data_IF_811970288301
#
_entry.id   IF_811970288301
#
_cell.length_a   1.000
_cell.length_b   1.000
_cell.length_c   1.000
_cell.angle_alpha   90.00
_cell.angle_beta   90.00
_cell.angle_gamma   90.00
#
_symmetry.space_group_name_H-M   'P 1'
#
loop_
_entity.id
_entity.type
_entity.pdbx_description
1 polymer ?
#
# COMPACT_ATOMS: atom_id res chain seq x y z
N UNK A 1 2.40 -36.85 7.87
CA UNK A 1 1.81 -36.34 8.92
C UNK A 1 2.71 -34.69 8.47
N UNK A 2 4.16 -35.10 7.59
CA UNK A 2 4.90 -33.84 7.62
C UNK A 2 4.45 -33.17 6.32
N UNK A 3 4.06 -33.87 5.25
CA UNK A 3 3.67 -33.45 3.80
C UNK A 3 2.65 -32.51 3.88
N UNK A 4 1.51 -32.87 4.37
CA UNK A 4 0.41 -32.09 4.74
C UNK A 4 0.38 -30.58 5.30
N UNK A 5 1.46 -30.42 6.32
CA UNK A 5 1.83 -29.19 7.32
C UNK A 5 2.54 -28.74 6.06
N UNK A 6 3.35 -28.96 5.28
CA UNK A 6 4.24 -28.21 4.31
C UNK A 6 3.32 -27.79 3.28
N UNK A 7 2.12 -28.67 2.86
CA UNK A 7 1.76 -27.84 1.81
C UNK A 7 0.64 -26.69 2.71
N UNK A 8 0.46 -27.01 3.49
CA UNK A 8 -0.62 -25.86 4.66
C UNK A 8 0.19 -24.33 5.11
N UNK A 9 1.68 -24.52 5.00
CA UNK A 9 2.89 -23.86 5.04
C UNK A 9 2.83 -22.63 3.60
N UNK A 10 2.82 -23.53 2.63
CA UNK A 10 2.80 -22.78 1.32
C UNK A 10 1.36 -22.18 1.35
N UNK A 11 0.58 -22.66 1.06
CA UNK A 11 -0.73 -21.63 1.16
C UNK A 11 -0.79 -20.43 1.85
N UNK A 12 -0.72 -20.80 3.19
CA UNK A 12 -0.66 -19.62 4.11
C UNK A 12 0.43 -18.28 3.51
N UNK A 13 1.76 -18.88 2.96
CA UNK A 13 2.69 -18.03 2.78
C UNK A 13 2.10 -17.38 1.59
N UNK A 14 1.24 -17.89 0.63
CA UNK A 14 0.93 -17.56 -0.49
C UNK A 14 -0.19 -16.58 -0.23
N UNK A 15 -0.92 -16.61 0.26
CA UNK A 15 -2.20 -15.93 1.05
C UNK A 15 -1.52 -14.44 1.39
N UNK A 16 -0.18 -14.70 2.18
CA UNK A 16 0.65 -13.52 3.18
C UNK A 16 0.65 -12.64 1.99
N UNK A 17 1.53 -13.26 0.66
CA UNK A 17 2.28 -12.30 0.11
C UNK A 17 1.19 -11.93 -0.86
N UNK A 18 -0.02 -11.98 -1.50
CA UNK A 18 -0.98 -11.43 -1.96
C UNK A 18 -2.18 -10.59 -1.18
N UNK A 19 -2.21 -10.74 0.25
CA UNK A 19 -2.61 -9.60 0.90
C UNK A 19 -1.62 -8.24 1.47
N UNK A 20 -0.23 -8.93 1.15
CA UNK A 20 0.33 -7.82 1.12
C UNK A 20 0.83 -6.74 -0.02
N UNK A 21 0.21 -7.65 -0.80
CA UNK A 21 0.23 -6.90 -2.36
C UNK A 21 -1.20 -6.30 -2.36
N UNK A 22 -1.93 -6.53 -2.24
CA UNK A 22 -3.40 -5.57 -1.81
C UNK A 22 -3.05 -4.63 -1.16
N UNK A 23 -2.49 -4.98 0.07
CA UNK A 23 -2.38 -3.76 0.88
C UNK A 23 -1.48 -2.52 0.78
N UNK A 24 -0.47 -2.89 -0.20
CA UNK A 24 0.46 -1.72 -0.21
C UNK A 24 -0.43 -1.28 -1.59
N UNK A 25 -1.32 -1.76 -2.65
CA UNK A 25 -1.45 -0.79 -3.57
C UNK A 25 -2.62 -0.55 -2.69
N UNK A 26 -3.64 -0.72 -2.26
CA UNK A 26 -4.65 -0.13 -1.47
C UNK A 26 -4.33 1.27 -0.93
N UNK A 27 -3.26 1.60 -0.52
CA UNK A 27 -2.45 2.09 0.78
C UNK A 27 -1.57 3.34 -0.33
N UNK A 28 -1.43 3.08 -1.87
CA UNK A 28 -1.15 3.82 -2.70
C UNK A 28 -2.24 4.43 -3.20
N UNK A 29 -3.10 3.80 -3.65
CA UNK A 29 -4.32 4.03 -4.01
C UNK A 29 -5.14 5.53 -3.50
N UNK A 30 -5.25 5.19 -1.90
CA UNK A 30 -5.99 5.88 -1.11
C UNK A 30 -4.99 7.04 -0.94
N UNK A 31 -4.01 7.32 -0.92
CA UNK A 31 -2.51 8.33 -0.79
C UNK A 31 -3.18 9.34 -2.14
N UNK A 32 -3.06 8.49 -3.73
CA UNK A 32 -3.45 9.59 -4.93
C UNK A 32 -4.62 10.43 -5.10
N UNK A 33 -6.08 9.39 -4.26
CA UNK A 33 -7.56 10.12 -4.55
C UNK A 33 -7.57 10.36 -3.77
N UNK A 34 -6.51 10.73 -2.62
CA UNK A 34 -7.01 11.87 -1.09
C UNK A 34 -6.60 13.48 -2.35
N UNK A 35 -7.76 13.92 -2.19
CA UNK A 35 -8.01 15.22 -2.17
C UNK A 35 -7.38 16.19 -1.60
N UNK A 36 -6.62 17.26 -2.04
CA UNK A 36 -5.72 18.18 -1.76
C UNK A 36 -5.89 19.76 -2.31
N UNK A 37 -5.94 20.63 -1.70
CA UNK A 37 -5.72 21.70 -1.80
C UNK A 37 -4.07 22.36 -1.58
N UNK A 38 -3.49 22.25 -0.62
CA UNK A 38 -1.85 22.58 -0.82
C UNK A 38 -1.25 21.60 -0.43
N UNK A 39 0.24 21.80 -0.31
CA UNK A 39 0.96 20.70 -0.30
C UNK A 39 0.43 19.71 1.55
N UNK A 40 0.53 20.73 2.55
CA UNK A 40 0.61 20.24 3.35
C UNK A 40 -0.64 19.71 4.08
N UNK A 41 -1.93 19.57 2.62
CA UNK A 41 -3.23 18.62 3.08
C UNK A 41 -2.37 17.20 2.74
N UNK A 42 -1.37 16.82 2.02
CA UNK A 42 -1.23 15.76 1.71
C UNK A 42 0.11 14.85 3.21
N UNK A 43 -0.50 13.37 2.93
CA UNK A 43 0.31 12.88 4.35
C UNK A 43 1.60 12.73 4.27
N UNK A 44 1.79 13.19 5.20
CA UNK A 44 3.97 13.11 4.74
C UNK A 44 4.27 11.69 5.13
N UNK A 45 4.72 10.68 3.94
CA UNK A 45 5.19 9.66 4.36
C UNK A 45 6.77 9.87 4.48
N UNK A 46 7.32 9.03 5.79
CA UNK A 46 8.95 9.27 6.18
C UNK A 46 9.80 9.32 4.86
N UNK A 47 9.45 8.73 3.50
CA UNK A 47 10.49 8.14 2.85
C UNK A 47 10.56 9.26 1.23
N UNK A 48 9.26 10.00 2.21
CA UNK A 48 8.97 11.23 0.30
C UNK A 48 7.76 11.93 0.41
N UNK A 49 8.23 13.23 0.01
CA UNK A 49 7.26 14.46 0.45
C UNK A 49 6.07 13.98 -0.89
N UNK A 50 4.98 14.54 -0.14
CA UNK A 50 4.07 14.51 -0.57
C UNK A 50 3.38 15.82 -1.40
N UNK A 51 3.36 16.04 -2.96
CA UNK A 51 3.02 17.33 -3.33
C UNK A 51 1.81 17.39 -3.56
N UNK A 52 0.89 18.61 -3.48
CA UNK A 52 -0.58 18.34 -4.11
C UNK A 52 -0.40 18.70 -5.52
N UNK A 53 -0.87 18.31 -6.62
CA UNK A 53 -1.11 18.35 -8.17
C UNK A 53 -2.04 17.73 -8.57
N UNK A 54 -3.29 19.04 -9.30
CA UNK A 54 -4.40 18.88 -9.79
C UNK A 54 -5.56 18.63 -9.03
N UNK A 55 -5.37 18.64 -7.35
CA UNK A 55 -5.82 18.42 -6.42
C UNK A 55 -6.04 16.78 -5.88
N UNK A 56 -4.98 16.29 -6.44
CA UNK A 56 -4.13 14.84 -5.85
C UNK A 56 -3.25 14.80 -5.33
N UNK A 57 -2.98 14.22 -3.89
CA UNK A 57 -1.72 13.95 -3.71
C UNK A 57 -0.62 13.06 -4.75
N UNK A 58 0.44 13.62 -4.88
CA UNK A 58 1.40 12.69 -5.78
C UNK A 58 2.85 12.51 -4.71
N UNK A 59 3.47 11.65 -4.85
CA UNK A 59 4.65 11.55 -3.71
C UNK A 59 5.62 11.95 -5.45
N UNK A 60 7.14 12.74 -5.01
CA UNK A 60 8.05 13.29 -5.49
C UNK A 60 9.49 13.56 -4.50
#
# INVERSE_FOLDING_TARGET
>A
MAKTLKMVYVLVLFLFIFLSIIACNSSFITFRDSRCKTDKDCPNIPMATGRCRKGHCVLV
#
